data_IF_996507892503
#
_entry.id   IF_996507892503
#
_cell.length_a   1.000
_cell.length_b   1.000
_cell.length_c   1.000
_cell.angle_alpha   90.00
_cell.angle_beta   90.00
_cell.angle_gamma   90.00
#
_symmetry.space_group_name_H-M   'P 1'
#
loop_
_entity.id
_entity.type
_entity.pdbx_description
1 polymer ?
#
# COMPACT_ATOMS: atom_id res chain seq x y z
N UNK A 1 -30.33 -33.45 -45.97
CA UNK A 1 -29.89 -34.58 -44.56
C UNK A 1 -28.62 -35.51 -45.69
N UNK A 2 -27.69 -34.84 -44.97
CA UNK A 2 -26.29 -35.44 -45.11
C UNK A 2 -26.01 -36.69 -44.28
N UNK A 3 -26.95 -37.29 -43.62
CA UNK A 3 -26.52 -38.04 -42.68
C UNK A 3 -26.59 -39.85 -43.18
N UNK A 4 -25.88 -39.54 -44.84
CA UNK A 4 -25.46 -40.95 -45.70
C UNK A 4 -24.32 -40.60 -46.34
N UNK A 5 -23.43 -41.91 -46.37
CA UNK A 5 -21.86 -42.38 -46.74
C UNK A 5 -22.24 -43.23 -48.01
N UNK A 6 -21.20 -43.60 -49.01
CA UNK A 6 -20.82 -44.07 -49.96
C UNK A 6 -20.31 -45.35 -49.70
N UNK A 7 -20.95 -46.74 -49.91
CA UNK A 7 -19.52 -47.66 -49.05
C UNK A 7 -20.34 -48.93 -49.99
N UNK A 8 -19.21 -49.55 -51.01
CA UNK A 8 -19.11 -50.31 -52.52
C UNK A 8 -20.32 -50.00 -53.10
N UNK A 9 -20.44 -48.93 -53.79
CA UNK A 9 -21.44 -48.02 -54.68
C UNK A 9 -22.95 -48.19 -53.90
N UNK A 10 -22.77 -48.29 -52.56
CA UNK A 10 -24.49 -47.77 -52.42
C UNK A 10 -24.30 -46.81 -50.72
N UNK A 11 -25.47 -46.23 -51.16
CA UNK A 11 -25.78 -45.45 -49.53
C UNK A 11 -25.97 -45.79 -48.55
N UNK A 12 -25.06 -45.92 -47.86
CA UNK A 12 -25.37 -46.27 -46.06
C UNK A 12 -25.89 -45.04 -45.11
N UNK A 13 -26.86 -45.58 -44.25
CA UNK A 13 -26.69 -43.99 -43.06
C UNK A 13 -25.69 -44.05 -42.22
N UNK A 14 -25.13 -42.92 -41.87
CA UNK A 14 -24.54 -42.53 -40.98
C UNK A 14 -24.77 -43.00 -39.53
N UNK A 15 -23.82 -43.29 -38.44
CA UNK A 15 -23.93 -43.75 -37.20
C UNK A 15 -24.02 -42.16 -36.34
N UNK A 16 -25.64 -42.11 -35.72
CA UNK A 16 -25.99 -40.82 -35.26
C UNK A 16 -24.81 -40.14 -34.31
N UNK A 17 -24.28 -39.42 -33.16
CA UNK A 17 -23.46 -38.85 -32.29
C UNK A 17 -23.70 -39.65 -31.44
N UNK A 18 -22.93 -40.10 -30.79
CA UNK A 18 -22.17 -40.89 -29.50
C UNK A 18 -22.30 -42.38 -30.11
N UNK A 19 -22.03 -42.62 -30.98
CA UNK A 19 -22.19 -43.81 -31.43
C UNK A 19 -20.75 -43.96 -33.00
N UNK A 20 -20.17 -44.86 -32.66
CA UNK A 20 -19.27 -45.42 -34.14
C UNK A 20 -20.03 -46.29 -34.88
N UNK A 21 -19.44 -46.83 -36.07
CA UNK A 21 -19.71 -47.66 -37.00
C UNK A 21 -18.99 -49.31 -36.68
N UNK A 22 -19.93 -50.17 -36.32
CA UNK A 22 -19.68 -51.36 -36.18
C UNK A 22 -19.16 -52.28 -37.61
N UNK A 23 -20.45 -52.00 -37.91
CA UNK A 23 -20.14 -52.90 -39.71
C UNK A 23 -21.37 -52.37 -40.32
N UNK A 24 -20.57 -51.79 -41.96
CA UNK A 24 -21.06 -51.13 -42.93
C UNK A 24 -22.61 -51.84 -43.11
N UNK A 25 -23.33 -50.97 -44.05
CA UNK A 25 -24.60 -51.96 -44.44
C UNK A 25 -24.19 -52.77 -45.92
N UNK A 26 -25.11 -53.73 -45.97
CA UNK A 26 -24.80 -54.71 -46.94
C UNK A 26 -26.24 -54.60 -47.71
N UNK A 27 -26.35 -55.07 -48.73
CA UNK A 27 -27.67 -55.52 -49.48
C UNK A 27 -28.83 -55.62 -48.79
N UNK A 28 -29.02 -56.50 -47.62
CA UNK A 28 -30.03 -56.74 -46.45
C UNK A 28 -29.90 -56.30 -45.44
N UNK A 29 -28.36 -55.12 -44.78
CA UNK A 29 -28.41 -54.62 -43.65
C UNK A 29 -28.43 -53.53 -43.48
N UNK A 30 -29.12 -52.69 -42.70
CA UNK A 30 -28.23 -51.12 -42.52
C UNK A 30 -27.33 -51.54 -41.75
N UNK A 31 -26.17 -50.10 -42.03
CA UNK A 31 -25.10 -49.99 -41.25
C UNK A 31 -25.46 -50.11 -39.39
N UNK A 32 -24.51 -50.79 -38.60
CA UNK A 32 -24.56 -51.35 -37.00
C UNK A 32 -23.84 -50.47 -36.58
N UNK A 33 -24.46 -49.56 -35.79
CA UNK A 33 -23.91 -48.49 -35.29
C UNK A 33 -23.78 -49.36 -33.07
N UNK A 34 -22.38 -48.70 -32.82
CA UNK A 34 -22.31 -49.29 -31.11
C UNK A 34 -21.99 -48.38 -30.53
N UNK A 35 -22.49 -47.59 -29.25
CA UNK A 35 -21.89 -46.73 -28.53
C UNK A 35 -20.31 -46.51 -28.30
N UNK A 36 -20.02 -45.28 -28.16
CA UNK A 36 -18.58 -44.57 -27.94
C UNK A 36 -18.33 -45.30 -26.30
N UNK A 37 -17.36 -45.70 -25.99
CA UNK A 37 -16.74 -46.11 -24.87
C UNK A 37 -17.01 -45.28 -23.59
N UNK A 38 -16.40 -45.20 -22.28
CA UNK A 38 -16.44 -44.34 -21.37
C UNK A 38 -14.99 -43.60 -21.84
N UNK A 39 -14.64 -42.42 -21.82
CA UNK A 39 -13.82 -41.78 -21.70
C UNK A 39 -14.10 -41.09 -23.56
N UNK A 40 -14.61 -41.44 -24.52
CA UNK A 40 -14.73 -41.32 -25.54
C UNK A 40 -15.80 -40.70 -26.13
N UNK A 41 -15.98 -40.12 -27.57
CA UNK A 41 -16.77 -39.37 -27.67
C UNK A 41 -17.15 -39.35 -29.34
N UNK A 42 -18.01 -38.77 -30.11
CA UNK A 42 -18.45 -38.40 -31.42
C UNK A 42 -19.35 -37.52 -31.48
N UNK A 43 -19.24 -36.35 -31.85
CA UNK A 43 -19.86 -35.04 -31.84
C UNK A 43 -21.00 -34.73 -33.15
N UNK A 44 -20.96 -35.88 -34.25
CA UNK A 44 -22.13 -35.87 -35.60
C UNK A 44 -21.84 -37.15 -35.79
N UNK A 45 -22.82 -36.71 -36.61
CA UNK A 45 -22.74 -38.16 -37.80
C UNK A 45 -22.03 -38.76 -38.80
N UNK A 46 -21.80 -39.41 -38.69
CA UNK A 46 -20.07 -40.20 -38.64
C UNK A 46 -20.41 -41.63 -39.53
N UNK A 47 -18.88 -42.13 -40.15
CA UNK A 47 -19.10 -43.13 -40.64
C UNK A 47 -17.65 -44.07 -39.75
N UNK A 48 -17.06 -43.17 -38.73
CA UNK A 48 -15.66 -43.69 -38.26
C UNK A 48 -16.08 -45.37 -37.47
N UNK A 49 -15.20 -45.96 -37.47
CA UNK A 49 -14.88 -47.39 -36.98
C UNK A 49 -14.53 -46.79 -35.58
N UNK A 50 -13.92 -45.95 -34.77
CA UNK A 50 -13.68 -45.64 -33.91
C UNK A 50 -13.92 -44.03 -33.65
N UNK A 51 -14.36 -43.92 -31.86
CA UNK A 51 -14.83 -42.85 -31.40
C UNK A 51 -12.98 -42.55 -31.09
N UNK A 52 -13.36 -40.77 -30.91
CA UNK A 52 -12.43 -39.86 -30.59
C UNK A 52 -12.28 -39.71 -28.91
N UNK A 53 -11.31 -40.10 -28.30
CA UNK A 53 -10.80 -40.35 -26.95
C UNK A 53 -10.78 -38.63 -26.86
N UNK A 54 -11.27 -38.36 -24.82
CA UNK A 54 -12.07 -36.88 -24.53
C UNK A 54 -10.55 -36.69 -24.35
N UNK A 55 -10.47 -35.23 -24.31
CA UNK A 55 -9.33 -34.23 -24.29
C UNK A 55 -8.69 -34.28 -22.35
N UNK A 56 -7.51 -34.66 -22.62
CA UNK A 56 -7.40 -34.60 -21.04
C UNK A 56 -6.67 -33.79 -20.54
N UNK A 57 -7.07 -33.27 -19.62
CA UNK A 57 -6.43 -31.80 -18.79
C UNK A 57 -5.42 -31.95 -17.95
N UNK A 58 -4.04 -32.16 -18.16
CA UNK A 58 -3.53 -32.23 -17.55
C UNK A 58 -2.95 -31.44 -16.36
N UNK A 59 -3.01 -31.80 -15.25
CA UNK A 59 -3.02 -30.68 -14.03
C UNK A 59 -1.58 -30.30 -13.59
N UNK A 60 -0.54 -31.09 -14.25
CA UNK A 60 1.08 -30.38 -14.31
C UNK A 60 1.09 -29.64 -15.28
N UNK A 61 0.34 -29.24 -16.17
CA UNK A 61 0.16 -27.72 -17.06
C UNK A 61 -0.48 -26.91 -16.35
N UNK A 62 -1.92 -27.20 -15.40
CA UNK A 62 -2.49 -25.72 -14.47
C UNK A 62 -3.79 -26.08 -15.28
N UNK A 63 -4.21 -27.21 -16.12
CA UNK A 63 -5.15 -27.05 -16.74
C UNK A 63 -6.43 -28.33 -15.88
N UNK A 64 -7.94 -27.61 -15.34
CA UNK A 64 -8.72 -28.54 -14.75
C UNK A 64 -9.86 -28.86 -15.71
N UNK A 65 -10.99 -29.57 -15.48
CA UNK A 65 -11.76 -30.21 -16.39
C UNK A 65 -13.01 -28.89 -15.72
N UNK A 66 -13.75 -28.00 -16.90
CA UNK A 66 -14.34 -27.37 -16.50
C UNK A 66 -15.58 -28.08 -17.17
N UNK A 67 -15.55 -28.85 -18.14
CA UNK A 67 -16.72 -29.54 -18.63
C UNK A 67 -16.65 -31.02 -18.80
N UNK A 68 -17.20 -31.72 -18.03
CA UNK A 68 -16.89 -33.32 -18.25
C UNK A 68 -17.64 -33.73 -19.70
N UNK A 69 -16.57 -34.58 -20.33
CA UNK A 69 -17.01 -35.02 -21.67
C UNK A 69 -18.15 -35.99 -21.41
N UNK A 70 -18.69 -36.40 -22.80
CA UNK A 70 -19.91 -37.19 -22.58
C UNK A 70 -19.70 -37.86 -23.92
N UNK A 71 -20.84 -38.90 -24.46
CA UNK A 71 -20.91 -40.01 -25.48
C UNK A 71 -20.90 -38.75 -26.92
N UNK A 72 -21.45 -37.70 -26.59
CA UNK A 72 -21.59 -36.69 -27.84
C UNK A 72 -20.92 -35.19 -27.56
N UNK A 73 -19.81 -35.16 -26.79
CA UNK A 73 -18.95 -34.01 -26.60
C UNK A 73 -18.32 -34.38 -25.95
N UNK A 74 -16.67 -33.46 -26.46
CA UNK A 74 -15.28 -33.74 -25.76
C UNK A 74 -14.97 -33.21 -24.13
N UNK A 75 -14.44 -33.38 -23.40
CA UNK A 75 -14.00 -32.60 -22.61
C UNK A 75 -13.37 -31.41 -22.78
N UNK A 76 -14.26 -30.46 -22.30
CA UNK A 76 -13.59 -29.27 -22.12
C UNK A 76 -12.58 -28.61 -20.83
N UNK A 77 -11.33 -28.52 -21.22
CA UNK A 77 -10.34 -27.90 -20.19
C UNK A 77 -10.41 -26.59 -19.82
N UNK A 78 -10.18 -25.72 -18.84
CA UNK A 78 -9.63 -24.49 -18.44
C UNK A 78 -8.78 -24.14 -17.78
N UNK A 79 -8.24 -23.01 -17.25
CA UNK A 79 -7.17 -23.03 -16.31
C UNK A 79 -7.65 -23.10 -15.07
N UNK A 80 -6.42 -23.59 -14.21
CA UNK A 80 -6.66 -22.99 -12.39
C UNK A 80 -6.50 -21.76 -11.97
N UNK A 81 -7.46 -21.25 -11.24
CA UNK A 81 -7.99 -19.92 -10.98
C UNK A 81 -6.19 -19.02 -10.76
N UNK A 82 -6.73 -17.90 -11.20
CA UNK A 82 -5.26 -17.28 -10.87
C UNK A 82 -4.29 -17.35 -11.99
N UNK A 83 -4.25 -18.37 -13.22
CA UNK A 83 -3.84 -18.42 -14.35
C UNK A 83 -4.70 -18.16 -15.50
N UNK A 84 -3.78 -18.12 -17.00
CA UNK A 84 -4.19 -17.96 -18.17
C UNK A 84 -4.08 -18.76 -19.21
N UNK A 85 -4.25 -19.11 -20.34
CA UNK A 85 -3.24 -20.16 -21.28
C UNK A 85 -2.27 -19.00 -22.03
N UNK A 86 -1.10 -19.99 -21.82
CA UNK A 86 0.05 -19.46 -22.49
C UNK A 86 0.10 -19.63 -23.99
N UNK A 87 -0.91 -19.49 -24.74
CA UNK A 87 -1.20 -19.67 -25.83
C UNK A 87 -2.94 -20.01 -26.60
N UNK A 88 -2.96 -19.98 -27.47
CA UNK A 88 -4.38 -19.84 -28.36
C UNK A 88 -4.60 -21.35 -27.88
N UNK A 89 -4.13 -22.26 -28.03
CA UNK A 89 -3.83 -23.67 -28.09
C UNK A 89 -4.66 -24.51 -26.81
N UNK A 90 -3.93 -23.23 -25.89
CA UNK A 90 -3.74 -23.83 -24.39
C UNK A 90 -3.65 -24.60 -23.95
N UNK A 91 -2.56 -25.06 -24.35
CA UNK A 91 -1.37 -26.45 -23.56
C UNK A 91 -1.05 -26.05 -22.57
N UNK A 92 -0.71 -24.91 -22.17
CA UNK A 92 -0.25 -24.88 -20.70
C UNK A 92 -1.17 -23.41 -20.05
N UNK A 93 -1.18 -23.60 -18.86
CA UNK A 93 -1.68 -22.40 -17.86
C UNK A 93 0.03 -21.52 -17.18
N UNK A 94 -0.62 -20.58 -17.49
CA UNK A 94 0.71 -19.79 -16.87
C UNK A 94 0.25 -18.92 -15.88
N UNK A 95 0.57 -18.22 -14.39
CA UNK A 95 0.12 -17.51 -13.97
C UNK A 95 -0.20 -16.28 -13.92
N UNK A 96 -1.22 -15.28 -13.52
CA UNK A 96 -1.49 -13.90 -13.71
C UNK A 96 -0.59 -13.38 -13.40
N UNK A 97 0.12 -11.59 -14.13
CA UNK A 97 0.67 -10.78 -13.57
C UNK A 97 -0.04 -10.09 -12.72
N UNK A 98 0.62 -10.23 -11.72
CA UNK A 98 0.04 -8.94 -10.26
C UNK A 98 0.34 -7.70 -11.04
N UNK A 99 -0.71 -6.58 -10.53
CA UNK A 99 -0.20 -5.57 -10.92
C UNK A 99 -0.01 -4.74 -9.44
N UNK A 100 1.57 -4.43 -9.64
CA UNK A 100 2.67 -3.75 -8.55
C UNK A 100 1.68 -2.97 -7.74
N UNK A 101 1.93 -2.49 -6.40
CA UNK A 101 2.16 -1.32 -5.81
C UNK A 101 2.22 0.37 -6.50
N UNK A 102 1.21 0.71 -6.66
CA UNK A 102 1.15 2.24 -7.33
C UNK A 102 0.15 1.81 -8.70
N UNK A 103 -0.12 0.58 -8.92
CA UNK A 103 -1.06 0.05 -10.26
C UNK A 103 -1.90 -0.65 -9.64
N UNK A 104 -3.26 -0.65 -10.51
CA UNK A 104 -4.45 -1.64 -10.16
C UNK A 104 -5.14 -2.32 -11.69
N UNK A 105 -5.93 -3.14 -11.24
CA UNK A 105 -6.41 -3.88 -11.94
C UNK A 105 -7.42 -3.20 -13.11
N UNK A 106 -7.52 -3.15 -13.95
CA UNK A 106 -8.43 -2.23 -15.11
C UNK A 106 -9.34 -3.95 -15.83
N UNK A 107 -8.72 -4.91 -16.19
CA UNK A 107 -9.49 -6.36 -16.70
C UNK A 107 -8.60 -7.23 -16.17
N UNK A 108 -9.04 -7.70 -15.40
CA UNK A 108 -8.86 -9.24 -15.33
C UNK A 108 -8.67 -10.48 -16.28
N UNK A 109 -7.27 -11.16 -15.91
CA UNK A 109 -7.01 -12.15 -16.67
C UNK A 109 -8.21 -12.84 -16.85
N UNK A 110 -8.18 -13.28 -18.32
CA UNK A 110 -9.17 -14.31 -18.93
C UNK A 110 -8.58 -15.77 -19.90
N UNK A 111 -9.54 -16.93 -19.77
CA UNK A 111 -8.67 -18.17 -20.18
C UNK A 111 -8.14 -17.46 -21.63
N UNK A 112 -7.99 -16.66 -22.34
CA UNK A 112 -7.30 -16.24 -23.42
C UNK A 112 -6.03 -15.20 -23.60
N UNK A 113 -6.49 -14.47 -22.22
CA UNK A 113 -5.17 -13.22 -21.53
C UNK A 113 -5.01 -13.04 -20.18
N UNK A 114 -3.86 -12.29 -20.21
CA UNK A 114 -3.53 -11.76 -19.02
C UNK A 114 -4.24 -10.75 -18.07
N UNK A 115 -3.82 -10.39 -16.69
CA UNK A 115 -4.54 -9.27 -16.25
C UNK A 115 -4.04 -7.97 -17.18
N UNK A 116 -4.52 -7.15 -17.11
CA UNK A 116 -4.33 -5.83 -17.53
C UNK A 116 -4.01 -4.63 -16.45
N UNK A 117 -2.98 -4.12 -16.40
CA UNK A 117 -2.59 -2.96 -14.80
C UNK A 117 -2.82 -1.50 -15.57
N UNK A 118 -2.94 -0.62 -14.84
CA UNK A 118 -3.05 0.87 -15.02
C UNK A 118 -2.61 1.51 -13.73
N UNK A 119 -1.35 2.28 -13.93
CA UNK A 119 -1.08 3.58 -12.71
C UNK A 119 -2.49 3.64 -12.29
N UNK A 120 -2.07 3.76 -10.73
CA UNK A 120 -3.61 4.55 -9.94
C UNK A 120 -3.88 6.19 -10.31
N UNK A 121 -4.95 5.97 -10.73
CA UNK A 121 -5.26 7.92 -11.21
C UNK A 121 -4.96 8.72 -9.92
N UNK A 122 -5.12 10.07 -9.85
CA UNK A 122 -5.18 11.12 -8.81
C UNK A 122 -6.52 10.80 -7.90
N UNK A 123 -6.25 10.94 -6.64
CA UNK A 123 -7.16 10.55 -5.89
C UNK A 123 -7.27 8.94 -5.44
N UNK A 124 -6.40 8.24 -5.95
CA UNK A 124 -7.00 6.45 -5.67
C UNK A 124 -5.03 6.11 -5.60
N UNK A 125 -5.13 4.55 -4.50
CA UNK A 125 -3.97 4.19 -4.31
C UNK A 125 -4.00 2.82 -4.45
N UNK A 126 -2.79 1.88 -4.85
CA UNK A 126 -2.70 -0.01 -4.36
C UNK A 126 -1.54 -0.09 -3.92
N UNK A 127 -1.62 -0.51 -2.65
CA UNK A 127 -0.54 -0.57 -1.67
C UNK A 127 -0.24 -2.15 -1.88
N UNK A 128 -0.79 -3.36 -2.88
CA UNK A 128 -0.61 -4.40 -2.37
C UNK A 128 0.02 -4.88 -3.73
N UNK A 129 0.65 -6.53 -4.10
CA UNK A 129 0.56 -6.43 -5.53
C UNK A 129 -0.46 -7.77 -6.01
N UNK A 130 -1.53 -7.42 -6.96
CA UNK A 130 -2.75 -7.78 -7.08
C UNK A 130 -2.96 -8.24 -8.53
N UNK A 131 -3.04 -9.40 -8.92
CA UNK A 131 -4.02 -9.92 -10.31
C UNK A 131 -5.44 -9.55 -10.37
N UNK A 132 -6.20 -8.98 -8.99
CA UNK A 132 -7.59 -9.08 -9.30
C UNK A 132 -7.78 -7.86 -8.83
N UNK A 133 -6.76 -7.13 -7.73
CA UNK A 133 -7.73 -5.82 -6.98
C UNK A 133 -7.44 -4.29 -8.05
N UNK A 134 -8.49 -3.81 -8.28
CA UNK A 134 -8.05 -2.33 -8.76
C UNK A 134 -7.71 -1.36 -7.67
N UNK A 135 -7.34 -0.54 -8.32
CA UNK A 135 -6.58 0.95 -6.93
C UNK A 135 -8.48 1.67 -6.19
N UNK A 136 -7.90 1.47 -5.37
CA UNK A 136 -8.99 2.45 -4.39
C UNK A 136 -8.92 3.84 -3.94
N UNK A 137 -10.13 4.24 -3.67
CA UNK A 137 -10.44 5.85 -3.64
C UNK A 137 -9.31 5.77 -2.23
N UNK A 138 -8.56 7.25 -1.96
CA UNK A 138 -8.45 7.98 -0.94
C UNK A 138 -9.19 7.86 0.27
N UNK A 139 -8.24 7.67 1.20
CA UNK A 139 -9.57 7.40 2.89
C UNK A 139 -9.62 9.35 3.09
N UNK A 140 -11.02 9.42 2.78
CA UNK A 140 -11.43 11.19 3.41
C UNK A 140 -11.11 11.00 5.07
N UNK A 141 -10.32 11.81 5.64
CA UNK A 141 -9.85 11.86 6.74
C UNK A 141 -11.16 13.14 7.37
N UNK A 142 -12.25 13.57 7.07
CA UNK A 142 -13.07 14.30 7.88
C UNK A 142 -13.97 13.43 7.74
N UNK A 143 -14.79 11.98 7.25
CA UNK A 143 -15.35 11.10 7.39
C UNK A 143 -15.20 10.62 8.34
N UNK A 144 -13.46 10.75 9.08
CA UNK A 144 -13.82 9.82 10.60
C UNK A 144 -13.21 11.11 11.68
N UNK A 145 -13.78 12.20 11.29
CA UNK A 145 -13.49 13.86 12.26
C UNK A 145 -12.52 13.86 12.66
N UNK A 146 -11.27 13.44 11.63
CA UNK A 146 -9.60 13.89 11.75
C UNK A 146 -9.51 14.99 10.74
N UNK A 147 -8.03 14.84 10.31
CA UNK A 147 -7.30 16.05 9.77
C UNK A 147 -6.67 15.64 9.37
N UNK A 148 -5.89 15.39 7.66
CA UNK A 148 -4.86 14.87 6.94
C UNK A 148 -4.08 15.68 7.38
N UNK A 149 -2.89 14.60 7.90
CA UNK A 149 -1.26 14.68 8.18
C UNK A 149 -0.47 14.91 6.90
N UNK A 150 -0.80 14.02 5.61
CA UNK A 150 0.24 13.15 5.15
C UNK A 150 -0.79 13.10 3.71
N UNK A 151 -0.65 13.70 2.60
CA UNK A 151 -1.31 13.10 1.52
C UNK A 151 -0.49 11.21 0.91
N UNK A 152 -1.37 11.25 0.25
CA UNK A 152 -1.66 9.82 -0.58
C UNK A 152 -0.20 9.66 -1.57
N UNK A 153 -0.37 8.61 -2.16
CA UNK A 153 0.74 8.56 -3.16
C UNK A 153 -0.06 7.37 -3.60
N UNK A 154 0.32 6.87 -5.10
CA UNK A 154 -0.43 5.96 -6.04
C UNK A 154 -0.23 4.35 -4.98
N UNK A 155 0.75 4.09 -4.47
CA UNK A 155 1.03 3.47 -3.70
C UNK A 155 0.46 3.44 -2.17
N UNK A 156 -0.13 4.13 -1.38
CA UNK A 156 -0.58 4.72 -0.28
C UNK A 156 -1.67 5.38 0.36
N UNK A 157 -1.96 5.13 0.99
CA UNK A 157 -3.09 5.70 1.38
C UNK A 157 -2.92 7.77 2.13
N UNK A 158 -4.14 8.18 2.35
CA UNK A 158 -4.16 9.16 3.03
C UNK A 158 -3.70 9.15 4.72
N UNK A 159 -2.55 9.55 5.56
CA UNK A 159 -2.61 9.69 6.68
C UNK A 159 -3.63 10.55 7.36
N UNK A 160 -4.12 9.91 8.71
CA UNK A 160 -5.23 11.01 9.31
C UNK A 160 -4.84 11.01 10.72
N UNK A 161 -4.59 12.19 11.44
CA UNK A 161 -4.59 12.73 12.46
C UNK A 161 -5.51 13.76 13.37
N UNK A 162 -5.67 12.75 14.69
CA UNK A 162 -7.06 13.51 14.99
C UNK A 162 -6.34 15.06 15.85
N UNK A 163 -7.98 15.91 15.83
CA UNK A 163 -7.71 17.53 15.96
C UNK A 163 -7.15 17.54 17.60
N UNK A 164 -7.12 16.83 18.21
CA UNK A 164 -6.33 16.44 19.57
C UNK A 164 -5.51 17.05 20.20
N UNK A 165 -4.41 17.17 19.03
CA UNK A 165 -2.80 18.02 19.43
C UNK A 165 -3.11 19.42 19.63
N UNK A 166 -4.06 19.73 18.34
CA UNK A 166 -4.56 21.41 18.55
C UNK A 166 -5.38 22.00 19.38
N UNK A 167 -6.27 20.79 20.19
CA UNK A 167 -6.96 21.03 21.60
C UNK A 167 -6.26 21.14 22.70
N UNK A 168 -4.96 20.43 23.20
CA UNK A 168 -4.03 19.90 24.00
C UNK A 168 -3.21 21.74 23.83
N UNK A 169 -2.64 21.27 22.65
CA UNK A 169 -1.75 23.03 22.50
C UNK A 169 -2.59 23.89 22.89
N UNK A 170 -3.84 24.36 22.56
CA UNK A 170 -4.56 25.54 23.01
C UNK A 170 -4.83 25.51 24.24
N UNK A 171 -5.33 24.38 24.91
CA UNK A 171 -5.60 24.92 26.35
C UNK A 171 -4.08 24.65 27.31
N UNK A 172 -3.14 24.34 26.89
CA UNK A 172 -1.83 24.33 27.52
C UNK A 172 -1.09 25.87 27.54
N UNK A 173 -1.54 26.76 26.09
CA UNK A 173 -1.27 27.60 26.17
C UNK A 173 -2.43 29.21 27.51
N UNK A 174 -3.46 28.63 27.21
CA UNK A 174 -4.45 29.66 27.88
C UNK A 174 -3.90 29.05 29.52
N UNK A 175 -3.82 27.82 29.62
CA UNK A 175 -3.67 27.83 31.47
C UNK A 175 -2.58 28.01 31.60
N UNK A 176 -1.44 27.75 31.16
CA UNK A 176 0.02 28.72 31.39
C UNK A 176 -0.23 29.98 31.56
N UNK A 177 -1.24 30.87 30.57
CA UNK A 177 -1.34 32.30 30.78
C UNK A 177 -2.39 32.77 31.81
N UNK A 178 -2.73 32.26 32.19
CA UNK A 178 -3.73 32.17 33.46
C UNK A 178 -3.00 31.87 34.46
N UNK A 179 -1.65 31.02 34.64
CA UNK A 179 -1.23 30.73 35.96
C UNK A 179 0.39 32.14 35.99
N UNK A 180 0.29 32.44 34.77
CA UNK A 180 1.25 33.71 35.19
C UNK A 180 0.48 34.87 35.07
N UNK A 181 -0.97 35.06 34.73
CA UNK A 181 -1.55 35.91 35.90
C UNK A 181 -1.70 36.19 36.95
N UNK A 182 -1.99 34.91 37.25
CA UNK A 182 -2.11 35.01 38.67
C UNK A 182 -0.78 35.06 39.65
N UNK A 183 0.68 34.56 38.97
CA UNK A 183 1.55 34.39 39.51
C UNK A 183 2.29 36.39 39.73
N UNK A 184 1.81 36.96 38.36
CA UNK A 184 2.15 38.14 38.56
C UNK A 184 1.11 38.80 39.59
N UNK A 185 -0.25 38.83 40.06
CA UNK A 185 -1.20 39.04 40.99
C UNK A 185 -0.79 38.90 42.37
N UNK A 186 -0.19 37.90 42.47
CA UNK A 186 0.33 37.76 43.96
C UNK A 186 1.99 38.07 44.00
N UNK A 187 2.68 38.43 43.23
CA UNK A 187 3.92 39.12 43.50
C UNK A 187 3.34 40.29 43.51
N UNK A 188 2.42 41.36 43.09
CA UNK A 188 1.85 42.59 42.99
C UNK A 188 1.34 42.75 44.44
N UNK A 189 0.53 41.77 44.64
CA UNK A 189 0.14 41.52 46.32
C UNK A 189 0.88 41.51 47.33
N UNK A 190 1.81 40.52 47.14
CA UNK A 190 3.34 40.37 48.03
C UNK A 190 4.14 42.32 48.12
N UNK A 191 4.17 42.63 47.03
CA UNK A 191 5.16 43.77 47.01
C UNK A 191 3.94 44.99 47.45
N UNK A 192 2.74 44.83 47.67
CA UNK A 192 1.74 45.81 47.74
C UNK A 192 1.92 45.37 49.47
N UNK A 193 1.85 44.25 50.35
CA UNK A 193 2.02 44.12 51.22
C UNK A 193 2.97 44.49 52.26
N UNK A 194 4.74 43.86 51.55
CA UNK A 194 5.63 44.34 51.89
C UNK A 194 5.79 45.75 51.93
N UNK A 195 5.39 46.81 51.10
CA UNK A 195 5.27 48.00 51.27
C UNK A 195 4.38 48.65 51.87
N UNK A 196 3.08 47.77 52.75
CA UNK A 196 1.94 48.55 53.44
C UNK A 196 2.94 48.31 55.15
N UNK A 197 3.90 47.12 55.39
CA UNK A 197 4.42 46.18 56.33
C UNK A 197 6.07 47.54 56.31
N UNK A 198 6.07 48.31 55.42
CA UNK A 198 7.26 49.23 55.86
C UNK A 198 7.30 50.15 55.89
N UNK A 199 5.99 50.91 55.50
CA UNK A 199 5.05 51.80 56.29
C UNK A 199 4.58 52.05 57.30
N UNK A 200 4.44 50.70 58.12
CA UNK A 200 4.34 50.22 59.82
C UNK A 200 5.71 50.42 60.34
N UNK A 201 6.72 50.67 60.35
CA UNK A 201 7.92 50.67 60.53
C UNK A 201 8.82 51.70 60.93
N UNK A 202 8.65 52.48 59.97
CA UNK A 202 8.96 54.09 60.39
C UNK A 202 8.24 54.82 59.94
N UNK A 203 7.74 56.39 61.00
CA UNK A 203 7.18 57.45 60.84
C UNK A 203 8.01 58.25 60.25
N UNK A 204 7.98 59.34 59.59
CA UNK A 204 7.84 60.14 59.15
C UNK A 204 8.77 61.37 59.94
N UNK A 205 10.38 61.36 60.13
CA UNK A 205 10.47 62.73 60.47
C UNK A 205 11.23 64.20 59.88
N UNK A 206 11.30 64.97 60.43
CA UNK A 206 10.62 66.70 59.96
C UNK A 206 12.18 66.64 59.12
N UNK A 207 12.42 67.38 57.94
CA UNK A 207 13.38 68.28 57.35
C UNK A 207 14.03 69.23 58.26
N UNK A 208 15.35 69.58 58.31
CA UNK A 208 15.34 70.85 58.52
C UNK A 208 16.33 71.31 57.08
N UNK A 209 16.36 72.50 56.95
CA UNK A 209 17.19 72.56 55.55
C UNK A 209 18.06 73.34 55.81
N UNK A 210 19.22 73.36 55.27
CA UNK A 210 20.49 74.68 55.34
C UNK A 210 21.09 74.56 53.91
N UNK A 211 20.57 75.83 53.10
CA UNK A 211 21.90 76.37 51.73
C UNK A 211 22.90 77.06 51.96
N UNK A 212 23.98 76.45 51.62
CA UNK A 212 24.58 77.49 50.63
C UNK A 212 24.72 76.92 49.15
N UNK A 213 24.66 77.68 47.96
CA UNK A 213 25.17 78.40 47.44
C UNK A 213 26.17 77.83 46.21
N UNK A 214 26.13 78.04 45.31
CA UNK A 214 26.84 78.80 44.05
C UNK A 214 28.36 78.30 43.91
N UNK A 215 28.87 78.45 42.37
CA UNK A 215 30.34 78.78 41.88
C UNK A 215 31.26 77.36 41.65
N UNK A 216 31.15 76.78 40.07
CA UNK A 216 32.34 76.50 40.01
C UNK A 216 33.92 77.35 39.51
N UNK A 217 35.24 77.11 39.10
CA UNK A 217 35.44 75.89 37.89
C UNK A 217 36.95 74.73 38.90
N UNK A 218 37.07 73.98 38.13
CA UNK A 218 38.51 73.69 37.55
C UNK A 218 39.67 73.31 38.54
N UNK A 219 40.64 72.90 38.85
CA UNK A 219 42.02 71.75 38.29
C UNK A 219 42.35 71.10 38.86
N UNK A 220 43.01 69.86 38.13
CA UNK A 220 44.34 69.55 38.45
C UNK A 220 44.59 68.29 39.49
N UNK A 221 45.16 67.16 39.26
CA UNK A 221 46.41 66.69 38.49
C UNK A 221 46.35 64.93 38.47
N UNK A 222 46.89 64.71 37.86
CA UNK A 222 47.38 62.95 37.96
C UNK A 222 48.78 62.96 38.60
N UNK A 223 49.43 61.46 38.64
CA UNK A 223 49.31 60.73 38.08
C UNK A 223 49.40 59.18 38.51
N UNK A 224 49.33 57.98 37.33
CA UNK A 224 49.86 57.04 37.40
C UNK A 224 50.86 56.38 38.20
N UNK A 225 51.22 55.49 38.75
CA UNK A 225 50.81 53.80 37.49
C UNK A 225 50.82 52.53 37.84
N UNK A 226 50.39 51.92 36.67
CA UNK A 226 50.23 50.29 36.74
C UNK A 226 51.46 49.93 36.90
N UNK A 227 51.62 48.81 36.73
CA UNK A 227 51.68 47.86 35.46
C UNK A 227 51.38 46.40 35.46
N UNK A 228 50.58 45.65 34.02
CA UNK A 228 51.32 45.10 33.23
C UNK A 228 51.28 43.43 33.68
N UNK A 229 50.93 42.52 33.19
CA UNK A 229 50.84 42.13 31.86
C UNK A 229 50.84 40.74 31.67
N UNK A 230 49.99 40.51 30.54
CA UNK A 230 49.80 40.15 29.12
C UNK A 230 48.75 38.90 28.50
N UNK A 231 48.29 39.62 27.87
CA UNK A 231 47.28 38.63 26.56
C UNK A 231 47.82 37.60 26.31
N UNK A 232 47.51 36.10 25.37
CA UNK A 232 47.18 36.28 24.24
C UNK A 232 46.23 35.45 23.82
N UNK A 233 45.91 35.85 22.40
CA UNK A 233 44.74 35.31 21.49
C UNK A 233 45.30 34.03 20.70
N UNK A 234 44.75 33.31 20.00
CA UNK A 234 45.24 32.22 19.23
C UNK A 234 44.25 31.03 18.83
N UNK A 235 44.38 30.90 17.87
CA UNK A 235 43.67 30.25 16.49
C UNK A 235 43.57 28.37 16.66
N UNK A 236 42.58 28.24 16.20
CA UNK A 236 42.21 26.64 16.16
C UNK A 236 43.26 25.52 14.99
N UNK A 237 43.32 24.35 14.91
CA UNK A 237 42.44 23.08 14.82
C UNK A 237 43.01 21.98 15.25
N UNK A 238 43.37 20.90 15.09
CA UNK A 238 43.82 19.10 14.87
C UNK A 238 43.21 18.08 16.10
N UNK A 239 41.92 17.63 15.79
CA UNK A 239 42.44 15.73 15.40
C UNK A 239 42.53 14.79 16.44
N UNK A 240 41.93 13.77 16.25
CA UNK A 240 41.83 12.10 17.23
C UNK A 240 43.08 11.79 18.09
N UNK A 241 42.56 10.57 19.10
CA UNK A 241 41.48 9.39 18.80
C UNK A 241 41.68 8.75 20.65
N UNK A 242 41.05 8.23 21.30
CA UNK A 242 40.71 6.27 20.83
C UNK A 242 39.51 6.13 22.28
N UNK A 243 38.97 5.26 21.42
CA UNK A 243 38.70 3.60 21.85
C UNK A 243 37.54 3.53 22.92
N UNK A 244 36.59 3.35 22.51
CA UNK A 244 36.28 2.20 23.17
C UNK A 244 35.32 0.94 22.28
N UNK A 245 35.65 0.22 22.07
CA UNK A 245 35.32 -1.16 21.63
C UNK A 245 33.86 -1.98 22.34
N UNK A 246 32.78 -2.66 21.62
CA UNK A 246 32.10 -3.57 21.84
C UNK A 246 31.26 -4.10 20.28
N UNK A 247 32.02 -4.84 19.83
CA UNK A 247 31.78 -5.80 19.12
C UNK A 247 30.21 -6.88 19.47
N UNK A 248 29.36 -7.14 18.17
CA UNK A 248 29.21 -8.47 17.84
C UNK A 248 27.59 -8.70 17.17
N UNK A 249 27.50 -9.81 15.88
CA UNK A 249 27.78 -9.72 14.34
C UNK A 249 26.14 -9.40 14.18
N UNK A 250 26.66 -9.34 12.65
CA UNK A 250 25.78 -9.74 11.64
C UNK A 250 25.63 -11.28 11.28
N UNK A 251 24.49 -11.32 10.96
CA UNK A 251 24.40 -12.95 10.41
C UNK A 251 24.01 -12.60 8.84
N UNK A 252 24.93 -13.60 8.64
CA UNK A 252 24.64 -14.07 6.82
C UNK A 252 23.46 -14.82 6.59
N UNK A 253 22.52 -14.78 5.66
CA UNK A 253 21.64 -15.67 4.94
C UNK A 253 22.24 -15.72 3.40
N UNK A 254 22.47 -17.46 3.21
CA UNK A 254 22.27 -17.54 1.64
C UNK A 254 21.73 -17.17 1.06
#
# INVERSE_FOLDING_TARGET
MMDQYQNNGRCCDKCPPGSKVESDCTESTATQCTACNNGEYQATWNQEKACHVHHYCDHNAGLIVKTKGSSTADAVCDCEAGRHCSSEECATCVKNTPCAPGYGVIQEATQSSDTKCQPCPTGTFSDISSSVKPCHNFTRCENLGMVEKESGTSSSDVICETRKHIAIIVSAIVISGLVLVALLIIILRYRSWVKKKMQLQFPPHEQKAMMPEEIGPEEFELPHPAPVQETLSGQQPVVQEEGKDSRMPLQEIE
#
